data_IF_684328310522
#
_entry.id   IF_684328310522
#
_cell.length_a   1.000
_cell.length_b   1.000
_cell.length_c   1.000
_cell.angle_alpha   90.00
_cell.angle_beta   90.00
_cell.angle_gamma   90.00
#
_symmetry.space_group_name_H-M   'P 1'
#
loop_
_entity.id
_entity.type
_entity.pdbx_description
1 polymer ?
#
# COMPACT_ATOMS: atom_id res chain seq x y z
N UNK A 1 -42.68 3.72 60.30
CA UNK A 1 -41.89 3.10 58.54
C UNK A 1 -42.19 4.31 57.43
N UNK A 2 -41.29 4.89 57.11
CA UNK A 2 -39.93 5.16 56.09
C UNK A 2 -40.51 5.16 55.16
N UNK A 3 -40.62 6.64 54.51
CA UNK A 3 -39.42 6.84 53.44
C UNK A 3 -40.40 6.40 52.01
N UNK A 4 -41.39 7.47 50.94
CA UNK A 4 -40.43 8.13 50.25
C UNK A 4 -39.77 7.84 48.93
N UNK A 5 -40.08 8.20 47.96
CA UNK A 5 -39.44 8.12 46.14
C UNK A 5 -38.58 7.13 45.80
N UNK A 6 -38.89 7.09 44.89
CA UNK A 6 -38.49 7.03 43.56
C UNK A 6 -38.77 6.91 42.03
N UNK A 7 -39.13 7.70 41.62
CA UNK A 7 -39.18 7.95 39.89
C UNK A 7 -38.20 7.09 39.11
N UNK A 8 -38.55 6.99 38.43
CA UNK A 8 -37.17 6.74 37.54
C UNK A 8 -37.91 6.46 35.86
N UNK A 9 -37.78 7.57 35.38
CA UNK A 9 -38.13 7.40 34.02
C UNK A 9 -37.13 6.43 33.04
N UNK A 10 -37.47 5.77 32.21
CA UNK A 10 -36.64 4.80 30.78
C UNK A 10 -36.88 5.60 29.65
N UNK A 11 -35.99 6.74 29.88
CA UNK A 11 -35.70 7.40 28.61
C UNK A 11 -35.25 5.74 27.44
N UNK A 12 -35.68 5.38 26.39
CA UNK A 12 -35.86 4.77 25.73
C UNK A 12 -34.81 5.48 24.42
N UNK A 13 -33.45 5.18 24.90
CA UNK A 13 -32.43 5.92 23.77
C UNK A 13 -32.19 4.82 22.55
N UNK A 14 -32.67 5.53 21.75
CA UNK A 14 -32.66 4.74 20.24
C UNK A 14 -30.74 4.85 19.98
N UNK A 15 -30.37 3.93 20.66
CA UNK A 15 -29.24 3.79 20.00
C UNK A 15 -29.40 3.62 17.79
N UNK A 16 -29.18 4.78 17.26
CA UNK A 16 -29.06 4.42 16.23
C UNK A 16 -27.43 3.81 16.04
N UNK A 17 -27.45 1.86 15.83
CA UNK A 17 -26.53 1.92 15.05
C UNK A 17 -26.13 1.83 13.44
N UNK A 18 -24.99 2.61 13.83
CA UNK A 18 -24.67 3.26 12.01
C UNK A 18 -24.00 1.99 11.25
N UNK A 19 -24.86 1.54 10.52
CA UNK A 19 -25.00 0.02 9.81
C UNK A 19 -23.46 0.18 9.26
N UNK A 20 -22.51 -0.21 9.70
CA UNK A 20 -20.88 -0.84 8.90
C UNK A 20 -21.04 -0.53 7.21
N UNK A 21 -21.30 0.41 6.54
CA UNK A 21 -20.79 0.10 5.31
C UNK A 21 -20.65 -1.05 4.65
N UNK A 22 -21.30 -1.76 4.47
CA UNK A 22 -21.28 -3.63 4.14
C UNK A 22 -20.45 -3.52 2.60
N UNK A 23 -19.29 -3.92 2.93
CA UNK A 23 -18.16 -4.20 1.42
C UNK A 23 -18.91 -4.90 0.25
N UNK A 24 -19.67 -4.36 -0.11
CA UNK A 24 -20.26 -5.02 -1.94
C UNK A 24 -20.29 -4.53 -2.99
N UNK A 25 -20.56 -5.17 -3.50
CA UNK A 25 -20.44 -4.98 -5.45
C UNK A 25 -22.11 -4.55 -5.47
N UNK A 26 -22.09 -2.75 -5.52
CA UNK A 26 -23.81 -2.57 -6.16
C UNK A 26 -23.66 -2.56 -7.36
N UNK A 27 -23.29 -3.10 -8.48
CA UNK A 27 -23.12 -3.20 -9.90
C UNK A 27 -23.29 -4.05 -10.29
N UNK A 28 -23.92 -4.77 -11.42
CA UNK A 28 -23.95 -6.43 -12.40
C UNK A 28 -22.66 -6.62 -12.98
N UNK A 29 -22.22 -5.74 -13.54
CA UNK A 29 -20.96 -5.65 -14.67
C UNK A 29 -19.75 -5.81 -13.69
N UNK A 30 -19.75 -6.10 -12.40
CA UNK A 30 -18.42 -5.76 -11.93
C UNK A 30 -17.54 -6.93 -12.07
N UNK A 31 -17.63 -8.25 -12.09
CA UNK A 31 -16.91 -9.78 -12.46
C UNK A 31 -16.55 -9.14 -14.03
N UNK A 32 -17.04 -8.71 -15.39
CA UNK A 32 -16.73 -8.40 -16.16
C UNK A 32 -15.45 -7.34 -16.92
N UNK A 33 -15.80 -6.51 -15.55
CA UNK A 33 -14.88 -5.07 -15.73
C UNK A 33 -13.60 -5.41 -14.24
N UNK A 34 -13.05 -6.53 -13.75
CA UNK A 34 -12.25 -6.50 -12.73
C UNK A 34 -11.03 -5.91 -12.98
N UNK A 35 -10.60 -6.10 -14.47
CA UNK A 35 -9.38 -6.02 -15.51
C UNK A 35 -8.97 -4.35 -15.10
N UNK A 36 -10.49 -3.35 -14.91
CA UNK A 36 -10.33 -2.52 -15.16
C UNK A 36 -10.33 -1.42 -13.84
N UNK A 37 -10.42 -2.33 -12.58
CA UNK A 37 -10.54 -1.73 -11.52
C UNK A 37 -9.22 -0.94 -11.27
N UNK A 38 -8.42 -0.90 -11.61
CA UNK A 38 -7.09 0.50 -11.51
C UNK A 38 -6.40 0.76 -12.59
N UNK A 39 -7.22 0.85 -13.69
CA UNK A 39 -7.17 1.76 -15.24
C UNK A 39 -7.75 3.15 -15.18
N UNK A 40 -6.97 4.12 -15.32
CA UNK A 40 -7.29 5.32 -15.66
C UNK A 40 -8.22 5.76 -16.95
N UNK A 41 -9.58 6.30 -16.67
CA UNK A 41 -10.21 6.89 -15.78
C UNK A 41 -10.98 5.93 -15.00
N UNK A 42 -11.37 4.87 -15.70
CA UNK A 42 -12.17 3.97 -15.24
C UNK A 42 -12.28 3.43 -13.75
N UNK A 43 -11.45 3.61 -13.37
CA UNK A 43 -11.28 3.02 -11.93
C UNK A 43 -12.12 3.72 -10.74
N UNK A 44 -12.26 5.28 -11.44
CA UNK A 44 -13.15 6.66 -10.28
C UNK A 44 -14.26 5.78 -10.52
N UNK A 45 -15.53 5.23 -11.26
CA UNK A 45 -16.32 4.80 -10.81
C UNK A 45 -16.27 3.59 -10.73
N UNK A 46 -15.35 2.13 -11.18
CA UNK A 46 -15.13 1.16 -11.05
C UNK A 46 -15.10 0.49 -9.44
N UNK A 47 -14.33 1.18 -9.08
CA UNK A 47 -13.38 0.57 -7.07
C UNK A 47 -14.85 1.29 -6.45
N UNK A 48 -15.60 2.26 -6.95
CA UNK A 48 -16.87 2.75 -5.81
C UNK A 48 -18.18 1.82 -6.03
N UNK A 49 -18.28 1.21 -7.17
CA UNK A 49 -19.04 0.39 -7.46
C UNK A 49 -18.99 -0.60 -7.19
N UNK A 50 -17.87 -1.29 -7.45
CA UNK A 50 -17.59 -2.96 -7.33
C UNK A 50 -16.27 -2.99 -6.28
N UNK A 51 -16.84 -2.82 -4.76
CA UNK A 51 -15.62 -2.76 -3.92
C UNK A 51 -15.04 -4.20 -3.63
N UNK A 52 -15.54 -5.13 -3.58
CA UNK A 52 -15.72 -6.42 -3.64
C UNK A 52 -14.49 -7.40 -4.31
N UNK A 53 -14.79 -6.71 -5.50
CA UNK A 53 -14.21 -7.14 -7.19
C UNK A 53 -13.29 -6.94 -6.93
N UNK A 54 -12.99 -5.10 -6.88
CA UNK A 54 -11.82 -4.17 -6.57
C UNK A 54 -10.75 -4.88 -5.20
N UNK A 55 -11.46 -5.09 -4.48
CA UNK A 55 -10.70 -5.26 -3.07
C UNK A 55 -10.47 -4.15 -2.90
N UNK A 56 -11.50 -2.82 -2.95
CA UNK A 56 -11.47 -1.85 -1.80
C UNK A 56 -12.24 -1.63 -0.67
N UNK A 57 -12.62 -2.54 -0.14
CA UNK A 57 -13.19 -2.37 1.17
C UNK A 57 -12.96 -1.92 2.08
N UNK A 58 -11.37 -1.28 2.37
CA UNK A 58 -10.49 -0.82 3.48
C UNK A 58 -10.41 0.74 2.84
N UNK A 59 -10.77 0.76 1.83
CA UNK A 59 -10.39 1.97 0.96
C UNK A 59 -11.10 3.36 1.82
N UNK A 60 -10.82 4.39 2.17
CA UNK A 60 -11.65 5.49 2.41
C UNK A 60 -10.49 6.81 1.77
N UNK A 61 -11.77 7.78 2.42
CA UNK A 61 -11.34 9.34 2.53
C UNK A 61 -10.65 9.52 3.66
N UNK A 62 -9.37 10.44 3.77
CA UNK A 62 -9.14 11.18 5.20
C UNK A 62 -9.54 12.20 4.93
N UNK A 63 -10.30 13.30 4.13
CA UNK A 63 -11.04 14.14 4.00
C UNK A 63 -12.24 13.83 3.45
N UNK A 64 -13.46 15.13 4.59
CA UNK A 64 -14.44 15.02 4.71
C UNK A 64 -15.07 15.63 3.58
N UNK A 65 -14.51 16.44 2.80
CA UNK A 65 -15.15 17.29 1.57
C UNK A 65 -14.30 17.10 0.52
N UNK A 66 -14.13 15.80 0.09
CA UNK A 66 -14.08 14.67 -1.26
C UNK A 66 -14.80 14.90 -2.33
N UNK A 67 -15.90 14.85 -1.95
CA UNK A 67 -17.41 14.77 -2.87
C UNK A 67 -17.30 16.24 -3.56
N UNK A 68 -17.05 17.36 -2.78
CA UNK A 68 -16.69 18.57 -3.31
C UNK A 68 -15.80 19.00 -4.77
N UNK A 69 -14.87 17.88 -4.39
CA UNK A 69 -13.36 18.23 -4.53
C UNK A 69 -13.44 17.32 -5.81
N UNK A 70 -14.45 16.37 -5.96
CA UNK A 70 -14.53 15.51 -7.22
C UNK A 70 -13.47 15.85 -8.34
N UNK A 71 -13.95 17.22 -9.06
CA UNK A 71 -13.09 17.46 -10.45
C UNK A 71 -11.41 17.72 -10.18
N UNK A 72 -11.01 17.79 -8.83
CA UNK A 72 -9.87 17.76 -9.04
C UNK A 72 -8.87 16.12 -9.12
N UNK A 73 -9.87 15.26 -9.04
CA UNK A 73 -9.00 13.90 -9.04
C UNK A 73 -8.80 13.40 -10.56
N UNK A 74 -9.12 14.53 -11.55
CA UNK A 74 -8.64 14.32 -12.81
C UNK A 74 -7.18 15.39 -13.26
N UNK A 75 -6.77 16.06 -12.56
CA UNK A 75 -6.05 17.62 -12.47
C UNK A 75 -4.68 17.23 -11.92
N UNK A 76 -3.40 16.64 -12.97
CA UNK A 76 -2.45 16.31 -12.71
C UNK A 76 -1.44 17.07 -11.09
N UNK A 77 -1.91 18.21 -11.09
CA UNK A 77 -1.34 19.35 -10.20
C UNK A 77 -1.81 19.02 -8.86
N UNK A 78 -3.16 18.76 -8.84
CA UNK A 78 -3.56 18.17 -7.68
C UNK A 78 -3.14 16.65 -7.30
N UNK A 79 -2.95 15.82 -7.95
CA UNK A 79 -2.68 14.50 -8.03
C UNK A 79 -2.00 13.85 -6.51
N UNK A 80 -0.94 15.05 -5.73
CA UNK A 80 -0.43 14.47 -4.52
C UNK A 80 -1.35 14.60 -3.44
N UNK A 81 -2.55 15.72 -3.69
CA UNK A 81 -3.21 16.04 -2.42
C UNK A 81 -4.35 14.72 -2.64
N UNK A 82 -5.25 14.86 -3.34
CA UNK A 82 -5.97 13.60 -3.61
C UNK A 82 -5.64 12.34 -3.27
N UNK A 83 -4.33 11.82 -3.68
CA UNK A 83 -4.00 10.48 -3.87
C UNK A 83 -3.97 10.71 -2.37
N UNK A 84 -3.59 11.11 -1.19
CA UNK A 84 -3.62 10.97 0.20
C UNK A 84 -4.79 11.59 0.90
N UNK A 85 -5.93 12.47 0.26
CA UNK A 85 -6.78 12.66 1.00
C UNK A 85 -8.30 12.20 0.72
N UNK A 86 -8.18 12.03 -0.42
CA UNK A 86 -9.69 11.18 -1.15
C UNK A 86 -9.88 9.93 -2.18
N UNK A 87 -8.72 9.31 -1.38
CA UNK A 87 -8.51 8.07 -1.96
C UNK A 87 -9.91 7.50 -2.79
N UNK A 88 -10.98 6.85 -2.02
CA UNK A 88 -11.98 6.23 -2.61
C UNK A 88 -12.88 7.51 -3.24
N UNK A 89 -13.28 8.60 -3.05
CA UNK A 89 -13.56 8.89 -3.70
C UNK A 89 -13.32 9.36 -5.20
N UNK A 90 -11.95 9.47 -5.41
CA UNK A 90 -11.06 9.65 -6.80
C UNK A 90 -10.66 8.24 -7.83
N UNK A 91 -10.98 7.21 -7.06
CA UNK A 91 -10.90 5.76 -6.93
C UNK A 91 -9.40 5.27 -7.62
N UNK A 92 -8.58 5.78 -6.51
CA UNK A 92 -7.26 5.65 -6.37
C UNK A 92 -6.99 4.88 -5.08
N UNK A 93 -7.77 3.79 -5.19
CA UNK A 93 -7.50 2.97 -4.25
C UNK A 93 -6.31 1.66 -5.03
N UNK A 94 -5.51 1.27 -3.70
CA UNK A 94 -4.74 0.06 -4.75
C UNK A 94 -5.25 -1.31 -4.19
N UNK A 95 -6.86 -1.46 -3.73
CA UNK A 95 -7.17 -2.37 -3.37
C UNK A 95 -6.38 -3.70 -3.46
N UNK A 96 -5.75 -3.52 -1.92
CA UNK A 96 -5.00 -4.74 -1.30
C UNK A 96 -4.83 -5.30 0.12
N UNK A 97 -5.59 -4.63 0.88
CA UNK A 97 -6.17 -4.68 2.44
C UNK A 97 -4.79 -3.98 2.97
N UNK A 98 -4.34 -2.67 2.67
CA UNK A 98 -3.41 -2.51 3.52
C UNK A 98 -3.61 -2.21 4.74
N UNK A 99 -4.33 -1.45 5.16
CA UNK A 99 -4.67 -1.10 6.43
C UNK A 99 -5.72 -2.44 7.29
N UNK A 100 -6.25 -3.08 6.30
CA UNK A 100 -6.65 -4.94 7.26
C UNK A 100 -5.54 -5.41 7.51
N UNK A 101 -4.58 -5.54 7.01
CA UNK A 101 -3.55 -6.59 7.03
C UNK A 101 -2.05 -5.93 7.99
N UNK A 102 -2.89 -4.63 8.44
CA UNK A 102 -1.65 -3.94 9.37
C UNK A 102 -0.27 -3.33 8.68
N UNK A 103 -0.38 -2.71 7.23
CA UNK A 103 0.62 -2.54 6.84
C UNK A 103 0.34 -1.28 7.15
N UNK A 104 -0.71 -0.45 7.11
CA UNK A 104 -0.80 1.01 7.75
C UNK A 104 -1.51 0.74 8.96
N UNK A 105 -1.03 1.10 10.17
CA UNK A 105 0.08 2.29 9.75
C UNK A 105 1.11 2.02 10.10
N UNK A 106 1.95 0.66 10.03
CA UNK A 106 3.71 -0.20 10.68
C UNK A 106 4.48 0.24 9.82
N UNK A 107 4.29 0.10 8.26
CA UNK A 107 5.03 0.52 7.35
C UNK A 107 5.00 1.63 6.68
N UNK A 108 3.84 2.36 6.72
CA UNK A 108 3.33 3.90 5.64
C UNK A 108 2.23 4.38 6.59
N UNK A 109 1.97 5.53 6.52
CA UNK A 109 1.21 6.26 7.20
C UNK A 109 -0.05 6.06 6.37
N UNK A 110 -0.01 6.08 5.24
CA UNK A 110 -1.38 5.78 4.01
C UNK A 110 -1.58 4.89 3.12
N UNK A 111 -2.49 4.11 2.83
CA UNK A 111 -2.50 3.07 1.74
C UNK A 111 -1.85 3.57 0.06
N UNK A 112 -1.28 2.63 -0.68
CA UNK A 112 -0.76 3.37 -1.57
C UNK A 112 -1.76 3.55 -2.66
N UNK A 113 -2.03 4.65 -3.78
CA UNK A 113 -2.81 4.91 -4.60
C UNK A 113 -3.29 4.09 -5.54
N UNK A 114 -2.65 2.84 -6.24
CA UNK A 114 -2.30 2.26 -6.94
C UNK A 114 -1.91 0.80 -6.81
N UNK A 115 -2.18 -0.06 -7.76
CA UNK A 115 -1.59 -1.66 -7.34
C UNK A 115 -0.06 -1.65 -7.88
N UNK A 116 0.99 -2.29 -7.40
CA UNK A 116 2.09 -2.47 -8.31
C UNK A 116 1.82 -4.39 -8.78
N UNK A 117 2.40 -3.92 -9.87
CA UNK A 117 2.30 -5.60 -10.50
C UNK A 117 3.38 -6.56 -10.45
N UNK A 118 3.65 -7.02 -9.40
CA UNK A 118 4.60 -8.19 -9.08
C UNK A 118 4.54 -9.41 -9.69
N UNK A 119 5.44 -10.66 -10.74
CA UNK A 119 5.70 -11.50 -11.03
C UNK A 119 6.87 -12.16 -10.83
N UNK A 120 6.71 -12.95 -10.28
CA UNK A 120 8.17 -13.85 -10.27
C UNK A 120 8.15 -15.39 -11.13
N UNK A 121 9.28 -15.95 -10.85
CA UNK A 121 9.67 -16.87 -12.31
C UNK A 121 8.03 -17.77 -12.22
N UNK A 122 8.10 -18.52 -13.54
CA UNK A 122 6.86 -19.64 -13.71
C UNK A 122 5.59 -18.42 -13.57
N UNK A 123 5.07 -17.55 -14.12
CA UNK A 123 4.12 -16.67 -13.45
C UNK A 123 3.00 -16.55 -12.41
N UNK A 124 4.20 -16.72 -11.26
CA UNK A 124 3.29 -16.64 -9.59
C UNK A 124 3.35 -15.11 -9.42
N UNK A 125 2.17 -14.41 -9.69
CA UNK A 125 1.83 -13.14 -8.93
C UNK A 125 1.81 -13.15 -8.07
N UNK A 126 2.00 -11.79 -6.97
CA UNK A 126 1.87 -11.67 -6.01
C UNK A 126 0.16 -10.59 -5.88
N UNK A 127 -0.60 -11.20 -5.08
CA UNK A 127 -1.76 -10.67 -5.22
C UNK A 127 -2.38 -10.35 -3.83
N UNK A 128 -2.16 -8.98 -3.32
CA UNK A 128 -2.76 -8.66 -2.22
C UNK A 128 -2.39 -9.67 -1.06
N UNK A 129 -1.77 -9.97 -0.37
CA UNK A 129 -0.75 -10.88 0.86
C UNK A 129 -1.10 -12.31 0.47
N UNK A 130 -1.66 -12.75 -0.37
CA UNK A 130 -1.47 -13.97 -0.86
C UNK A 130 -0.13 -14.86 -0.59
N UNK A 131 -0.29 -15.85 -0.31
CA UNK A 131 0.58 -17.25 -0.05
C UNK A 131 1.83 -17.11 -0.24
N UNK A 132 3.35 -17.25 -1.11
CA UNK A 132 4.20 -17.75 -1.57
C UNK A 132 5.30 -18.14 -0.77
N UNK A 133 5.45 -19.65 -1.27
CA UNK A 133 6.74 -20.63 -0.64
C UNK A 133 8.11 -19.97 -0.84
N UNK A 134 9.20 -19.83 -0.38
CA UNK A 134 10.42 -19.55 -0.13
C UNK A 134 10.94 -19.32 -1.42
N UNK A 135 10.57 -21.22 -2.42
CA UNK A 135 11.01 -21.14 -3.13
C UNK A 135 10.59 -20.60 -4.39
N UNK A 136 9.19 -20.22 -4.78
CA UNK A 136 8.94 -19.04 -5.61
C UNK A 136 9.21 -17.73 -5.85
N UNK A 137 9.92 -17.30 -4.75
CA UNK A 137 10.08 -15.95 -4.33
C UNK A 137 11.41 -16.05 -4.43
N UNK A 138 12.32 -17.07 -5.14
CA UNK A 138 13.72 -17.14 -4.46
C UNK A 138 15.20 -16.10 -5.30
N UNK A 139 14.09 -15.97 -6.38
CA UNK A 139 14.63 -14.99 -7.68
C UNK A 139 14.15 -13.53 -8.15
N UNK A 140 14.86 -12.35 -8.51
CA UNK A 140 14.05 -11.23 -8.40
C UNK A 140 12.99 -11.27 -9.26
N UNK A 141 11.80 -10.58 -8.75
CA UNK A 141 10.53 -10.25 -9.59
C UNK A 141 10.61 -9.44 -10.79
N UNK A 142 10.18 -9.71 -11.74
CA UNK A 142 9.58 -8.44 -12.68
C UNK A 142 8.10 -7.69 -11.77
N UNK A 143 8.51 -6.45 -11.63
CA UNK A 143 8.22 -5.09 -11.33
C UNK A 143 7.66 -3.97 -12.43
N UNK A 144 5.96 -3.81 -12.42
CA UNK A 144 5.69 -2.91 -13.27
C UNK A 144 4.39 -2.07 -12.12
N UNK A 145 4.32 -0.76 -12.92
CA UNK A 145 3.11 0.25 -12.43
C UNK A 145 2.42 0.65 -13.67
N UNK A 146 1.72 1.59 -13.35
CA UNK A 146 1.11 2.68 -14.21
C UNK A 146 2.20 3.92 -13.86
N UNK A 147 3.04 3.88 -14.66
CA UNK A 147 4.17 5.38 -14.24
C UNK A 147 3.72 6.86 -15.44
N UNK A 148 3.79 7.37 -15.65
CA UNK A 148 3.66 9.11 -15.52
C UNK A 148 4.80 8.82 -16.67
N UNK A 149 4.56 9.93 -17.80
CA UNK A 149 6.06 10.19 -18.67
C UNK A 149 6.67 10.86 -18.20
N UNK A 150 8.05 10.68 -18.34
CA UNK A 150 9.38 11.65 -17.85
C UNK A 150 9.20 11.54 -16.04
N UNK A 151 8.83 11.23 -15.87
CA UNK A 151 8.62 11.14 -13.86
C UNK A 151 10.00 10.09 -13.74
N UNK A 152 10.69 10.13 -12.09
CA UNK A 152 10.93 9.13 -11.78
C UNK A 152 10.04 8.76 -10.44
N UNK A 153 10.98 7.48 -10.23
CA UNK A 153 10.19 6.36 -8.91
C UNK A 153 11.47 6.18 -8.74
N UNK A 154 11.13 6.08 -7.11
CA UNK A 154 11.85 4.62 -6.15
C UNK A 154 10.79 3.45 -5.93
N UNK A 155 11.46 2.38 -5.73
CA UNK A 155 11.03 1.00 -5.38
C UNK A 155 11.66 0.35 -4.45
N UNK A 156 10.85 0.33 -3.34
CA UNK A 156 11.28 -0.22 -2.04
C UNK A 156 10.78 -1.40 -1.57
N UNK A 157 11.22 -2.63 -1.41
CA UNK A 157 10.63 -3.61 -0.58
C UNK A 157 11.41 -4.10 0.79
N UNK A 158 10.31 -4.07 1.43
CA UNK A 158 10.33 -4.47 2.91
C UNK A 158 10.07 -5.66 4.10
N UNK A 159 10.47 -6.26 4.05
CA UNK A 159 9.93 -7.03 5.58
C UNK A 159 9.62 -6.02 6.67
N UNK A 160 8.15 -5.75 7.19
CA UNK A 160 8.16 -5.15 8.49
C UNK A 160 8.09 -6.29 10.02
N UNK A 161 8.21 -7.79 9.56
CA UNK A 161 7.72 -8.58 10.38
C UNK A 161 9.48 -8.73 11.00
N UNK A 162 10.44 -8.34 10.98
CA UNK A 162 11.98 -9.15 11.04
C UNK A 162 11.87 -8.61 12.43
N UNK A 163 12.76 -9.79 13.06
CA UNK A 163 13.40 -10.92 12.96
C UNK A 163 12.11 -12.02 12.88
N UNK A 164 11.13 -11.48 13.48
CA UNK A 164 9.64 -12.35 13.36
C UNK A 164 8.71 -11.48 13.85
N UNK A 165 7.24 -12.22 13.51
CA UNK A 165 5.77 -11.34 13.49
C UNK A 165 5.35 -11.15 14.45
N UNK A 166 5.72 -11.79 15.42
CA UNK A 166 5.83 -11.59 16.91
C UNK A 166 6.53 -10.42 17.83
N UNK A 167 7.92 -10.31 17.57
CA UNK A 167 9.04 -9.87 17.75
C UNK A 167 10.03 -8.64 16.46
N UNK A 168 9.43 -7.66 16.50
CA UNK A 168 9.78 -6.54 15.70
C UNK A 168 11.28 -5.54 16.03
N UNK A 169 11.84 -6.66 16.92
CA UNK A 169 12.47 -5.16 17.52
C UNK A 169 13.72 -5.01 16.67
N UNK A 170 14.04 -5.63 15.39
CA UNK A 170 14.66 -5.14 14.04
C UNK A 170 14.09 -4.30 13.87
N UNK A 171 13.27 -4.09 13.65
CA UNK A 171 12.32 -2.63 13.06
C UNK A 171 12.06 -3.50 10.92
N UNK A 172 11.79 -2.42 10.18
CA UNK A 172 11.81 -2.95 9.01
C UNK A 172 13.06 -3.66 7.96
N UNK A 173 13.02 -4.86 7.75
CA UNK A 173 14.38 -5.40 7.11
C UNK A 173 14.08 -4.63 5.37
N UNK A 174 15.05 -4.59 5.03
CA UNK A 174 15.54 -4.10 3.20
C UNK A 174 15.60 -5.13 2.43
N UNK A 175 14.66 -6.03 1.68
CA UNK A 175 14.73 -6.18 0.76
C UNK A 175 15.25 -5.86 -0.45
N UNK A 176 14.60 -4.94 -1.75
CA UNK A 176 15.09 -4.28 -2.48
C UNK A 176 15.25 -2.53 -2.48
N UNK A 177 15.92 -1.79 -3.18
CA UNK A 177 15.91 -0.48 -3.06
C UNK A 177 16.74 0.07 -4.12
N UNK A 178 15.71 0.84 -5.30
CA UNK A 178 15.94 1.04 -6.10
C UNK A 178 15.26 2.47 -6.13
N UNK A 179 16.19 3.88 -6.69
CA UNK A 179 15.99 5.06 -6.52
C UNK A 179 15.99 5.40 -8.12
N UNK A 180 15.84 6.93 -8.71
CA UNK A 180 15.57 7.18 -9.96
C UNK A 180 15.08 6.45 -10.94
N UNK A 181 13.99 5.65 -11.05
CA UNK A 181 13.91 4.94 -12.12
C UNK A 181 12.65 5.76 -12.84
N UNK A 182 13.33 5.88 -13.95
CA UNK A 182 12.86 6.00 -15.23
C UNK A 182 11.67 5.69 -15.52
N UNK A 183 10.40 6.33 -15.71
CA UNK A 183 8.91 5.72 -15.80
C UNK A 183 8.83 4.10 -14.57
N UNK A 184 9.17 3.06 -15.02
CA UNK A 184 8.85 2.04 -14.77
C UNK A 184 10.21 1.27 -15.34
N UNK A 185 11.06 2.04 -15.62
CA UNK A 185 12.52 0.63 -15.96
C UNK A 185 13.21 0.82 -15.15
N UNK A 186 13.29 -0.20 -14.10
CA UNK A 186 14.02 -0.77 -12.93
C UNK A 186 15.26 -0.72 -12.97
N UNK A 187 15.45 -0.82 -14.77
CA UNK A 187 16.95 -1.32 -14.81
C UNK A 187 18.26 0.34 -14.93
N UNK A 188 16.80 1.47 -15.45
CA UNK A 188 17.57 2.48 -15.71
C UNK A 188 17.67 3.47 -14.38
N UNK A 189 17.26 2.56 -12.91
CA UNK A 189 17.11 3.48 -11.99
C UNK A 189 18.92 3.18 -11.55
N UNK A 190 18.78 3.98 -9.83
CA UNK A 190 20.21 3.43 -9.19
C UNK A 190 19.93 2.71 -8.52
N UNK A 191 20.74 1.17 -8.03
CA UNK A 191 20.08 0.28 -7.34
C UNK A 191 21.43 0.41 -5.79
N UNK A 192 20.25 0.66 -4.89
CA UNK A 192 21.29 1.24 -3.69
C UNK A 192 20.86 -0.45 -2.73
N UNK A 193 20.10 -1.19 -2.39
CA UNK A 193 20.16 -2.23 -2.37
C UNK A 193 19.61 -3.20 -3.04
N UNK A 194 20.30 -4.46 -3.41
CA UNK A 194 19.95 -5.32 -4.64
C UNK A 194 18.84 -6.05 -3.83
N UNK A 195 18.07 -6.22 -4.80
CA UNK A 195 16.68 -7.51 -4.78
C UNK A 195 17.53 -9.07 -3.90
N UNK A 196 17.26 -8.70 -2.64
CA UNK A 196 17.17 -10.41 -1.81
C UNK A 196 16.09 -11.29 -1.70
N UNK A 197 15.92 -12.60 -1.60
CA UNK A 197 14.86 -13.46 -1.62
C UNK A 197 14.20 -13.58 -0.47
N UNK A 198 12.95 -13.82 0.28
CA UNK A 198 12.47 -14.32 1.02
C UNK A 198 12.75 -15.68 2.13
N UNK A 199 13.75 -15.46 2.96
CA UNK A 199 14.51 -16.41 3.81
C UNK A 199 13.83 -16.66 5.12
N UNK A 200 12.30 -16.47 5.33
CA UNK A 200 12.12 -16.16 6.91
C UNK A 200 12.65 -17.04 7.89
N UNK A 201 13.26 -16.83 8.79
CA UNK A 201 13.70 -18.31 9.77
C UNK A 201 12.53 -19.76 10.26
N UNK A 202 13.16 -20.75 10.28
CA UNK A 202 11.80 -21.34 11.15
C UNK A 202 11.18 -20.81 12.31
N UNK A 203 10.20 -20.68 12.73
CA UNK A 203 9.66 -20.42 14.26
C UNK A 203 9.25 -19.00 14.22
N UNK A 204 9.44 -18.02 12.95
CA UNK A 204 9.41 -16.55 12.88
C UNK A 204 7.96 -16.10 12.48
N UNK A 205 6.89 -17.21 12.26
CA UNK A 205 5.74 -16.87 11.90
C UNK A 205 5.15 -16.25 10.72
N UNK A 206 4.57 -15.79 9.85
CA UNK A 206 4.46 -15.19 8.89
C UNK A 206 4.97 -13.93 8.46
N UNK A 207 5.90 -13.50 7.51
CA UNK A 207 6.26 -12.44 7.20
C UNK A 207 5.66 -11.83 6.13
N UNK A 208 4.83 -10.31 6.00
CA UNK A 208 4.88 -9.82 4.88
C UNK A 208 5.83 -9.56 4.33
N UNK A 209 6.18 -9.60 3.05
CA UNK A 209 6.62 -8.62 2.04
C UNK A 209 6.10 -7.66 1.17
N UNK A 210 6.68 -6.53 1.43
CA UNK A 210 5.60 -5.13 1.07
C UNK A 210 6.67 -4.45 -0.20
N UNK A 211 6.23 -4.23 -1.28
CA UNK A 211 6.40 -3.62 -2.42
C UNK A 211 5.87 -2.21 -2.62
N UNK A 212 7.11 -0.82 -2.55
CA UNK A 212 6.15 0.05 -2.21
C UNK A 212 6.85 0.92 -3.34
N UNK A 213 6.46 1.53 -4.13
CA UNK A 213 6.96 2.41 -5.14
C UNK A 213 5.99 4.20 -4.79
N UNK A 214 7.13 4.68 -4.84
CA UNK A 214 7.17 5.86 -4.74
C UNK A 214 7.34 6.92 -6.04
N UNK A 215 6.33 8.20 -6.55
CA UNK A 215 7.09 9.17 -7.16
C UNK A 215 7.78 10.22 -7.19
N UNK A 216 8.82 10.80 -7.39
CA UNK A 216 9.53 11.56 -6.82
C UNK A 216 9.48 13.31 -7.49
N UNK A 217 9.71 13.74 -6.34
CA UNK A 217 9.52 15.55 -7.05
C UNK A 217 10.78 15.85 -8.12
N UNK A 218 11.82 15.41 -7.73
CA UNK A 218 12.89 15.37 -8.12
C UNK A 218 13.67 14.40 -8.31
N UNK A 219 14.44 14.59 -9.64
CA UNK A 219 15.57 13.00 -8.79
C UNK A 219 16.35 13.37 -7.61
N UNK A 220 17.02 12.78 -6.97
CA UNK A 220 17.51 11.84 -6.06
C UNK A 220 19.03 12.06 -6.13
N UNK A 221 19.66 13.42 -5.74
CA UNK A 221 21.14 13.64 -5.76
C UNK A 221 21.79 13.70 -4.88
N UNK A 222 21.55 12.84 -3.81
CA UNK A 222 22.40 13.14 -2.80
C UNK A 222 23.60 12.24 -2.60
N UNK A 223 24.66 13.32 -2.65
CA UNK A 223 26.26 12.88 -2.03
C UNK A 223 26.47 11.77 -1.00
N UNK A 224 25.41 10.99 -0.37
CA UNK A 224 25.40 10.46 0.73
C UNK A 224 24.99 9.35 0.04
N UNK A 225 23.99 8.74 -0.97
CA UNK A 225 23.67 7.89 -1.81
C UNK A 225 24.49 7.49 -2.71
N UNK A 226 25.09 8.46 -3.45
CA UNK A 226 27.00 8.57 -4.19
C UNK A 226 27.12 6.68 -3.98
N UNK A 227 27.14 6.18 -4.96
CA UNK A 227 28.14 4.85 -4.52
C UNK A 227 27.23 3.81 -3.36
N UNK A 228 26.33 4.24 -2.33
CA UNK A 228 25.76 3.62 -1.96
C UNK A 228 25.27 2.36 -1.95
N UNK A 229 26.33 1.22 -1.40
CA UNK A 229 25.68 -0.49 -1.79
C UNK A 229 25.48 -1.03 -0.48
N UNK A 230 24.21 -0.89 0.08
CA UNK A 230 23.71 -1.13 1.10
C UNK A 230 24.13 -3.00 1.19
N UNK A 231 24.63 -3.10 2.15
CA UNK A 231 25.41 -4.89 2.43
C UNK A 231 24.23 -5.25 3.52
N UNK A 232 24.66 -6.40 4.05
CA UNK A 232 23.20 -7.51 4.51
C UNK A 232 22.87 -7.19 6.15
N UNK A 233 24.13 -7.02 6.69
CA UNK A 233 24.06 -6.54 7.82
C UNK A 233 23.23 -4.69 8.14
N UNK A 234 23.31 -3.72 7.04
CA UNK A 234 22.87 -2.61 7.11
C UNK A 234 21.17 -2.93 6.96
N UNK A 235 20.68 -3.99 6.39
CA UNK A 235 19.02 -3.89 6.31
C UNK A 235 18.26 -3.87 6.90
N UNK A 236 18.35 -4.29 8.68
CA UNK A 236 17.32 -4.70 9.44
C UNK A 236 17.52 -2.55 9.82
N UNK A 237 16.55 -1.94 10.28
CA UNK A 237 16.07 -1.17 10.82
C UNK A 237 16.12 -0.47 9.93
N UNK A 238 15.24 -0.09 8.54
CA UNK A 238 14.68 0.61 7.73
C UNK A 238 13.81 1.06 7.96
N UNK A 239 13.80 2.50 7.80
CA UNK A 239 12.72 3.26 7.94
C UNK A 239 12.32 3.78 6.82
N UNK A 240 11.08 2.92 6.24
CA UNK A 240 10.43 3.49 4.62
C UNK A 240 9.95 5.15 4.81
N UNK A 241 9.24 5.40 6.31
CA UNK A 241 8.24 6.40 5.87
C UNK A 241 9.92 7.76 5.97
N UNK A 242 10.47 7.54 7.23
CA UNK A 242 11.58 8.47 6.69
C UNK A 242 12.44 8.58 5.93
N UNK A 243 13.00 7.51 5.01
CA UNK A 243 13.41 7.74 4.03
C UNK A 243 12.47 8.54 2.57
N UNK A 244 10.65 8.54 3.00
CA UNK A 244 9.83 8.87 2.13
C UNK A 244 9.94 10.44 2.47
N UNK A 245 9.98 10.77 4.02
CA UNK A 245 9.97 12.15 4.33
C UNK A 245 11.40 12.96 3.85
N UNK A 246 12.52 11.87 4.19
CA UNK A 246 13.99 13.30 3.93
C UNK A 246 13.97 13.89 2.32
N UNK A 247 13.29 12.72 1.68
CA UNK A 247 13.15 13.04 0.15
C UNK A 247 12.18 13.31 -0.75
N UNK A 248 11.03 14.19 0.42
CA UNK A 248 10.00 14.80 -0.14
C UNK A 248 8.78 13.93 -0.84
N UNK A 249 9.04 12.12 -0.79
CA UNK A 249 8.64 11.27 -1.69
C UNK A 249 6.78 11.58 -1.57
N UNK A 250 6.59 12.43 -0.44
CA UNK A 250 5.01 12.14 -0.04
C UNK A 250 4.33 10.79 0.19
N UNK A 251 3.18 10.69 -0.04
CA UNK A 251 2.35 9.43 -0.07
C UNK A 251 2.59 7.98 -1.13
N UNK A 252 2.82 6.77 -0.77
CA UNK A 252 3.37 6.26 -1.42
C UNK A 252 2.38 5.41 -3.11
N UNK A 253 2.82 6.02 -4.25
CA UNK A 253 2.38 6.13 -5.34
C UNK A 253 1.68 4.37 -5.72
N UNK A 254 2.51 3.82 -5.84
CA UNK A 254 1.65 2.15 -5.88
C UNK A 254 2.44 0.86 -4.74
N UNK A 255 1.94 -0.04 -4.45
CA UNK A 255 1.93 -1.08 -3.48
C UNK A 255 1.07 -2.02 -3.54
N UNK A 256 1.95 -3.47 -3.46
CA UNK A 256 1.31 -4.74 -3.56
C UNK A 256 2.32 -5.31 -2.18
N UNK A 257 1.86 -6.71 -1.91
CA UNK A 257 2.72 -7.18 -0.92
C UNK A 257 2.13 -8.82 -1.09
N UNK A 258 2.69 -10.14 -0.37
CA UNK A 258 2.52 -11.15 -0.40
C UNK A 258 2.97 -11.60 1.34
N UNK A 259 2.46 -13.16 1.52
CA UNK A 259 3.02 -13.23 2.61
C UNK A 259 3.72 -14.56 2.80
N UNK A 260 4.98 -14.64 3.41
CA UNK A 260 5.86 -16.00 3.33
C UNK A 260 6.06 -16.41 4.71
N UNK A 261 6.78 -17.87 4.89
CA UNK A 261 7.15 -18.58 6.01
C UNK A 261 8.28 -19.40 6.04
N UNK A 262 8.81 -19.84 6.77
CA UNK A 262 9.71 -21.36 6.43
C UNK A 262 9.48 -22.29 6.06
#
# INVERSE_FOLDING_TARGET
MSVVHKACLIALLFVSSGVAQQCMDSASDCAANAGSCFTRPVSQVLQNRCQRTCNTCDCRDEANNCAASINLCQNPTFEPLVCDRCQKTCGLCAGCGFISSGIVPLVVTSAPSRRVSVTFANNVQVNCGNTLTTAQVANQPTVTWEAQPNDRYTLIMVDPDFPSAANRQQGQRLHWWVINIPGNNIAGGTTLAAFQPSTPAANTGVHRYVFLVYRQPAAINSPLLNNLVVQDSERPGFGTTAFATQFNLGSPYAGNFYRSQA
#
